data_IF_037497625831
#
_entry.id   IF_037497625831
#
_cell.length_a   1.000
_cell.length_b   1.000
_cell.length_c   1.000
_cell.angle_alpha   90.00
_cell.angle_beta   90.00
_cell.angle_gamma   90.00
#
_symmetry.space_group_name_H-M   'P 1'
#
loop_
_entity.id
_entity.type
_entity.pdbx_description
1 polymer ?
#
# COMPACT_ATOMS: atom_id res chain seq x y z
N UNK A 1 -22.48 3.20 -5.72
CA UNK A 1 -21.05 3.54 -5.43
C UNK A 1 -20.12 4.71 -6.07
N UNK A 2 -20.12 5.86 -5.93
CA UNK A 2 -19.51 6.77 -6.72
C UNK A 2 -17.56 6.62 -6.81
N UNK A 3 -17.36 6.92 -7.70
CA UNK A 3 -16.00 6.45 -8.17
C UNK A 3 -15.12 6.73 -7.01
N UNK A 4 -14.65 7.88 -6.42
CA UNK A 4 -14.38 8.56 -5.09
C UNK A 4 -14.65 7.43 -3.88
N UNK A 5 -15.60 7.24 -3.34
CA UNK A 5 -15.69 6.17 -2.25
C UNK A 5 -15.43 4.54 -2.54
N UNK A 6 -15.27 4.18 -3.80
CA UNK A 6 -14.56 2.84 -4.37
C UNK A 6 -13.25 2.99 -4.07
N UNK A 7 -12.22 4.17 -4.76
CA UNK A 7 -10.87 4.60 -4.75
C UNK A 7 -10.61 4.92 -3.18
N UNK A 8 -11.65 5.33 -2.45
CA UNK A 8 -11.47 5.37 -0.94
C UNK A 8 -11.31 3.63 -0.21
N UNK A 9 -12.39 3.49 -0.48
CA UNK A 9 -12.03 1.69 -0.25
C UNK A 9 -11.26 1.04 -0.49
N UNK A 10 -10.55 1.22 -1.99
CA UNK A 10 -9.25 0.60 -2.57
C UNK A 10 -8.42 0.90 -0.93
N UNK A 11 -8.04 2.15 -0.94
CA UNK A 11 -6.87 2.70 -0.71
C UNK A 11 -6.94 2.27 1.24
N UNK A 12 -8.17 2.17 2.20
CA UNK A 12 -8.28 2.02 3.22
C UNK A 12 -8.28 0.29 3.63
N UNK A 13 -8.35 -0.62 2.48
CA UNK A 13 -8.04 -1.67 2.38
C UNK A 13 -6.47 -2.00 2.13
N UNK A 14 -5.81 -1.24 1.44
CA UNK A 14 -4.12 -1.31 0.96
C UNK A 14 -3.58 -1.05 2.16
N UNK A 15 -4.19 0.44 3.51
CA UNK A 15 -3.46 0.41 4.33
C UNK A 15 -3.44 -0.48 5.21
N UNK A 16 -4.79 -1.06 5.66
CA UNK A 16 -4.76 -2.52 6.36
C UNK A 16 -4.02 -3.63 6.12
N UNK A 17 -3.68 -3.75 4.41
CA UNK A 17 -2.86 -4.50 4.39
C UNK A 17 -1.53 -4.55 4.73
N UNK A 18 -1.02 -3.13 3.94
CA UNK A 18 0.52 -2.84 4.70
C UNK A 18 0.69 -2.67 6.29
N UNK A 19 -0.34 -2.81 6.90
CA UNK A 19 -0.35 -2.28 8.44
C UNK A 19 0.49 -3.79 8.66
N UNK A 20 -0.66 -4.45 8.26
CA UNK A 20 -0.21 -6.28 8.88
C UNK A 20 0.39 -6.63 8.41
N UNK A 21 1.38 -6.30 6.94
CA UNK A 21 2.55 -6.49 6.56
C UNK A 21 3.95 -6.45 7.55
N UNK A 22 3.13 -4.84 7.87
CA UNK A 22 4.35 -4.35 8.84
C UNK A 22 4.58 -4.79 10.02
N UNK A 23 3.34 -5.64 10.97
CA UNK A 23 3.43 -6.48 12.10
C UNK A 23 4.33 -8.04 11.56
N UNK A 24 3.93 -8.73 10.68
CA UNK A 24 4.08 -10.07 10.01
C UNK A 24 5.58 -9.83 9.99
N UNK A 25 6.23 -8.68 9.54
CA UNK A 25 7.72 -8.54 9.01
C UNK A 25 8.46 -7.95 10.69
N UNK A 26 8.21 -7.85 11.43
CA UNK A 26 8.66 -7.58 12.50
C UNK A 26 9.04 -5.62 12.85
N UNK A 27 8.30 -4.92 12.08
CA UNK A 27 8.62 -3.53 12.38
C UNK A 27 8.14 -3.37 13.39
N UNK A 28 8.47 -2.30 14.51
CA UNK A 28 7.87 -1.71 15.61
C UNK A 28 7.12 -0.64 15.27
N UNK A 29 6.00 -0.52 16.20
CA UNK A 29 4.68 0.73 15.85
C UNK A 29 5.71 2.05 15.26
N UNK A 30 6.82 2.71 15.81
CA UNK A 30 7.73 3.75 15.37
C UNK A 30 8.71 3.96 14.02
N UNK A 31 8.93 2.55 13.70
CA UNK A 31 9.47 2.23 12.78
C UNK A 31 9.03 2.75 11.50
N UNK A 32 10.23 3.88 10.82
CA UNK A 32 9.58 4.13 9.41
C UNK A 32 9.87 3.24 8.23
N UNK A 33 9.16 3.46 6.87
CA UNK A 33 9.51 2.51 5.86
C UNK A 33 9.31 3.04 4.63
N UNK A 34 9.86 2.19 3.72
CA UNK A 34 9.59 2.07 2.05
C UNK A 34 9.07 1.30 1.15
N UNK A 35 7.67 1.69 0.81
CA UNK A 35 6.77 0.96 0.41
C UNK A 35 7.00 0.95 -1.51
N UNK A 36 7.20 -0.24 -1.82
CA UNK A 36 6.87 -0.38 -3.37
C UNK A 36 5.92 -1.25 -3.64
N UNK A 37 4.76 -0.57 -4.53
CA UNK A 37 3.83 -0.85 -4.75
C UNK A 37 3.45 -1.68 -5.82
N UNK A 38 2.87 -3.06 -6.31
CA UNK A 38 2.95 -3.21 -8.43
C UNK A 38 0.90 -3.34 -7.54
N UNK A 39 0.46 -3.20 -9.47
CA UNK A 39 -1.06 -3.19 -8.98
C UNK A 39 -1.31 -2.45 -10.60
N UNK A 40 -2.95 -2.19 -10.70
CA UNK A 40 -3.33 -2.19 -11.98
C UNK A 40 -3.45 -0.62 -11.69
N UNK A 41 -3.44 0.76 -13.38
CA UNK A 41 -3.94 1.35 -13.21
C UNK A 41 -4.83 2.66 -11.88
N UNK A 42 -6.22 2.03 -11.79
CA UNK A 42 -7.49 2.39 -11.19
C UNK A 42 -6.11 2.24 -9.60
N UNK A 43 -5.79 1.46 -9.52
CA UNK A 43 -5.60 1.26 -7.73
C UNK A 43 -4.17 2.62 -7.48
N UNK A 44 -3.25 2.37 -8.76
CA UNK A 44 -2.29 3.48 -8.73
C UNK A 44 -2.80 5.04 -8.48
N UNK A 45 -3.61 5.23 -9.27
CA UNK A 45 -4.41 6.82 -9.30
C UNK A 45 -5.13 6.47 -8.04
N UNK A 46 -5.53 5.57 -7.56
CA UNK A 46 -6.48 5.86 -5.92
C UNK A 46 -4.96 6.19 -5.44
N UNK A 47 -4.22 5.36 -5.03
CA UNK A 47 -3.22 5.68 -4.15
C UNK A 47 -2.49 7.14 -3.97
N UNK A 48 -2.56 7.44 -5.26
CA UNK A 48 -1.75 8.99 -5.69
C UNK A 48 -2.43 10.04 -5.27
N UNK A 49 -4.31 10.05 -4.86
CA UNK A 49 -5.24 10.64 -5.28
C UNK A 49 -4.95 10.59 -3.19
N UNK A 50 -4.74 9.55 -2.81
CA UNK A 50 -4.70 9.40 -1.31
C UNK A 50 -3.15 9.18 -0.31
N UNK A 51 -2.55 9.52 -1.03
CA UNK A 51 -0.82 9.43 -0.86
C UNK A 51 -0.43 9.97 0.57
N UNK A 52 -0.94 10.88 1.11
CA UNK A 52 -0.53 11.42 2.36
C UNK A 52 -1.45 10.36 3.41
N UNK A 53 -2.33 9.96 2.66
CA UNK A 53 -3.11 9.23 3.98
C UNK A 53 -2.95 8.01 4.34
N UNK A 54 -2.01 7.32 3.12
CA UNK A 54 -1.44 6.19 3.07
C UNK A 54 -0.43 6.40 3.87
N UNK A 55 0.63 7.56 3.49
CA UNK A 55 1.92 7.73 4.44
C UNK A 55 1.67 7.87 5.59
N UNK A 56 1.02 8.63 6.03
CA UNK A 56 0.69 8.85 7.40
C UNK A 56 -0.20 7.57 8.63
N UNK A 57 -0.75 7.17 7.31
CA UNK A 57 -1.34 5.59 8.33
C UNK A 57 -0.65 4.69 8.44
N UNK A 58 0.55 4.60 7.69
CA UNK A 58 1.75 3.46 7.76
C UNK A 58 3.08 3.81 8.05
N UNK A 59 3.45 5.01 8.22
CA UNK A 59 4.81 5.79 8.89
C UNK A 59 5.63 5.48 7.35
N UNK A 60 5.08 5.76 5.82
CA UNK A 60 6.00 5.18 4.38
C UNK A 60 6.35 6.70 4.10
N UNK A 61 7.51 7.06 4.22
CA UNK A 61 8.50 7.96 3.87
C UNK A 61 8.34 8.03 2.08
N UNK A 62 8.83 7.07 1.77
CA UNK A 62 8.27 6.61 0.26
C UNK A 62 7.14 5.58 -0.18
N UNK A 63 6.72 5.58 -1.32
CA UNK A 63 5.55 5.02 -2.05
C UNK A 63 6.00 5.23 -3.76
N UNK A 64 6.63 3.80 -4.11
CA UNK A 64 6.74 3.81 -5.34
C UNK A 64 5.88 2.82 -6.36
N UNK A 65 6.17 2.76 -7.33
CA UNK A 65 5.69 2.05 -7.61
C UNK A 65 6.43 1.36 -8.96
N UNK A 66 6.20 0.06 -9.28
CA UNK A 66 7.02 -0.99 -10.43
C UNK A 66 6.07 -1.72 -11.27
N UNK A 67 6.17 -2.07 -12.22
CA UNK A 67 5.83 -3.15 -13.57
C UNK A 67 6.30 -4.65 -13.13
N UNK A 68 7.58 -4.49 -12.62
CA UNK A 68 8.22 -5.76 -11.72
C UNK A 68 8.37 -5.81 -10.28
N UNK A 69 7.10 -6.86 -9.73
CA UNK A 69 7.08 -7.09 -8.40
C UNK A 69 8.44 -7.97 -8.05
N UNK A 70 9.16 -7.48 -6.91
CA UNK A 70 10.22 -8.58 -6.34
C UNK A 70 9.42 -9.87 -5.99
N UNK A 71 9.87 -11.05 -5.84
CA UNK A 71 9.58 -12.07 -5.44
C UNK A 71 9.60 -12.29 -3.88
N UNK A 72 9.97 -11.49 -2.94
CA UNK A 72 9.34 -11.46 -1.88
C UNK A 72 7.87 -10.46 -1.63
N UNK A 73 7.35 -10.08 -2.73
CA UNK A 73 6.21 -8.84 -2.57
C UNK A 73 5.39 -9.97 -1.94
N UNK A 74 4.30 -9.38 -1.06
CA UNK A 74 3.45 -9.92 -0.45
C UNK A 74 2.20 -9.48 -1.31
N UNK A 75 1.14 -10.67 -1.77
CA UNK A 75 -0.33 -10.01 -1.83
C UNK A 75 -1.46 -9.33 -0.77
N UNK A 76 -1.63 -8.29 -1.26
CA UNK A 76 -2.73 -7.28 -0.44
C UNK A 76 -3.74 -7.60 -1.43
N UNK A 77 -5.05 -7.76 -0.63
CA UNK A 77 -6.22 -7.28 -1.63
C UNK A 77 -6.84 -6.22 -1.26
N UNK A 78 -7.07 -5.74 -2.18
CA UNK A 78 -7.88 -3.86 -1.89
C UNK A 78 -9.39 -4.02 -2.30
N UNK A 79 -10.17 -4.23 -1.88
CA UNK A 79 -11.24 -4.71 -2.44
C UNK A 79 -11.64 -5.87 -3.90
N UNK A 80 -11.73 -5.16 -4.79
CA UNK A 80 -11.72 -6.42 -6.09
C UNK A 80 -10.00 -6.20 -6.83
N UNK A 81 -9.03 -5.54 -6.19
CA UNK A 81 -7.98 -5.13 -6.89
C UNK A 81 -7.27 -5.90 -5.92
N UNK A 82 -5.79 -6.46 -6.56
CA UNK A 82 -5.16 -7.05 -6.23
C UNK A 82 -3.63 -5.94 -6.03
N UNK A 83 -2.80 -6.16 -5.20
CA UNK A 83 -1.96 -5.43 -4.60
C UNK A 83 -0.54 -6.18 -4.35
N UNK A 84 0.51 -6.12 -4.65
CA UNK A 84 1.80 -6.67 -4.76
C UNK A 84 2.50 -5.30 -3.85
N UNK A 85 3.02 -5.55 -2.50
CA UNK A 85 3.78 -4.75 -1.82
C UNK A 85 4.88 -5.66 -1.33
N UNK A 86 5.65 -4.51 -1.59
CA UNK A 86 7.17 -4.68 -0.45
C UNK A 86 7.11 -3.29 0.37
N UNK A 87 7.52 -3.99 1.66
CA UNK A 87 7.89 -3.10 2.36
C UNK A 87 9.84 -3.27 3.33
N UNK A 88 10.43 -1.77 2.96
CA UNK A 88 11.91 -2.22 3.32
C UNK A 88 11.81 -0.87 4.71
N UNK A 89 12.87 -1.30 5.57
CA UNK A 89 12.78 -0.39 6.67
C UNK A 89 14.40 1.13 6.07
N UNK A 90 13.56 1.67 6.54
CA UNK A 90 14.72 3.30 5.96
C UNK A 90 15.37 3.32 7.12
#
# INVERSE_FOLDING_TARGET
>A
VTPALLREGYVRDLIRGLQNLRKESGFEVTDRIAVLLNGDAELREACEEFRVLIAGETLAESIEWTNSPAAEAVTIDAGEKICRAVITRT
#
